data_IF_820748897369
#
_entry.id   IF_820748897369
#
_cell.length_a   1.000
_cell.length_b   1.000
_cell.length_c   1.000
_cell.angle_alpha   90.00
_cell.angle_beta   90.00
_cell.angle_gamma   90.00
#
_symmetry.space_group_name_H-M   'P 1'
#
loop_
_entity.id
_entity.type
_entity.pdbx_description
1 polymer ?
#
# COMPACT_ATOMS: atom_id res chain seq x y z
N UNK A 1 9.27 8.92 -21.94
CA UNK A 1 8.08 9.37 -23.63
C UNK A 1 7.03 8.81 -23.04
N UNK A 2 6.84 7.28 -23.35
CA UNK A 2 5.74 7.22 -23.97
C UNK A 2 4.32 7.78 -22.71
N UNK A 3 4.78 7.96 -21.40
CA UNK A 3 3.43 9.01 -20.01
C UNK A 3 3.66 10.28 -20.30
N UNK A 4 4.65 10.56 -21.24
CA UNK A 4 4.63 12.45 -21.05
C UNK A 4 3.78 11.95 -22.51
N UNK A 5 3.69 11.57 -23.52
CA UNK A 5 2.94 11.91 -25.03
C UNK A 5 1.69 11.52 -24.22
N UNK A 6 1.59 10.24 -23.82
CA UNK A 6 -0.50 9.84 -22.86
C UNK A 6 -0.43 11.40 -22.39
N UNK A 7 0.30 11.86 -21.31
CA UNK A 7 0.21 12.88 -20.65
C UNK A 7 -0.79 14.56 -21.58
N UNK A 8 0.16 14.65 -22.61
CA UNK A 8 0.19 15.50 -23.70
C UNK A 8 -1.12 15.72 -24.18
N UNK A 9 -1.85 14.29 -24.92
CA UNK A 9 -2.43 14.13 -25.49
C UNK A 9 -4.10 13.81 -24.84
N UNK A 10 -3.76 14.05 -23.45
CA UNK A 10 -5.33 13.83 -22.61
C UNK A 10 -5.35 15.12 -21.84
N UNK A 11 -4.20 15.92 -22.38
CA UNK A 11 -4.65 17.14 -22.03
C UNK A 11 -5.25 17.94 -22.85
N UNK A 12 -4.82 17.88 -24.13
CA UNK A 12 -5.27 18.54 -24.53
C UNK A 12 -6.98 18.39 -24.95
N UNK A 13 -7.17 16.73 -24.87
CA UNK A 13 -8.78 16.42 -25.13
C UNK A 13 -9.81 16.96 -23.84
N UNK A 14 -8.92 17.10 -22.84
CA UNK A 14 -9.78 17.58 -21.46
C UNK A 14 -10.11 19.12 -21.57
N UNK A 15 -8.84 19.93 -22.39
CA UNK A 15 -8.97 21.39 -22.88
C UNK A 15 -10.16 21.66 -23.47
N UNK A 16 -10.33 20.82 -24.38
CA UNK A 16 -11.70 21.12 -25.78
C UNK A 16 -12.81 20.81 -25.05
N UNK A 17 -12.87 19.84 -24.60
CA UNK A 17 -14.20 19.56 -23.81
C UNK A 17 -14.72 20.40 -22.76
N UNK A 18 -14.14 20.89 -21.89
CA UNK A 18 -13.58 22.41 -21.35
C UNK A 18 -14.24 23.42 -21.91
N UNK A 19 -13.71 23.77 -22.47
CA UNK A 19 -13.82 24.52 -24.23
C UNK A 19 -15.06 24.48 -24.43
N UNK A 20 -15.37 23.45 -24.92
CA UNK A 20 -16.98 23.18 -26.02
C UNK A 20 -18.28 23.20 -25.20
N UNK A 21 -17.85 22.69 -23.36
CA UNK A 21 -18.82 23.06 -22.32
C UNK A 21 -19.03 24.15 -22.39
N UNK A 22 -18.33 24.94 -21.36
CA UNK A 22 -18.18 26.74 -21.33
C UNK A 22 -19.31 27.11 -22.05
N UNK A 23 -18.41 27.00 -23.64
CA UNK A 23 -19.11 27.85 -24.63
C UNK A 23 -20.90 27.06 -25.00
N UNK A 24 -21.12 26.58 -24.71
CA UNK A 24 -22.42 26.22 -24.80
C UNK A 24 -22.99 26.64 -23.17
N UNK A 25 -22.86 26.27 -21.97
CA UNK A 25 -22.95 26.91 -20.95
C UNK A 25 -23.39 28.65 -20.46
N UNK A 26 -21.78 28.97 -20.78
CA UNK A 26 -21.85 30.67 -20.72
C UNK A 26 -21.66 30.47 -19.13
N UNK A 27 -21.64 30.14 -18.21
CA UNK A 27 -22.05 30.11 -17.08
C UNK A 27 -21.35 28.73 -15.82
N UNK A 28 -20.64 29.29 -15.08
CA UNK A 28 -19.23 28.38 -14.42
C UNK A 28 -20.32 27.10 -13.81
N UNK A 29 -21.32 27.29 -13.19
CA UNK A 29 -21.89 26.26 -12.63
C UNK A 29 -22.34 25.11 -13.18
N UNK A 30 -23.28 25.77 -14.22
CA UNK A 30 -24.36 24.86 -15.34
C UNK A 30 -23.03 23.87 -16.47
N UNK A 31 -22.12 24.86 -16.62
CA UNK A 31 -21.38 23.85 -16.92
C UNK A 31 -20.49 22.72 -16.40
N UNK A 32 -20.07 22.97 -14.92
CA UNK A 32 -19.79 21.75 -14.56
C UNK A 32 -20.75 20.59 -14.23
N UNK A 33 -22.26 20.95 -14.07
CA UNK A 33 -23.19 20.10 -13.79
C UNK A 33 -23.29 19.36 -14.73
N UNK A 34 -22.84 19.87 -16.25
CA UNK A 34 -22.89 19.15 -17.59
C UNK A 34 -22.13 18.37 -17.66
N UNK A 35 -20.67 18.52 -16.92
CA UNK A 35 -19.65 18.00 -17.42
C UNK A 35 -19.66 16.22 -16.00
N UNK A 36 -20.24 16.57 -14.88
CA UNK A 36 -20.55 15.68 -14.31
C UNK A 36 -22.15 14.52 -14.20
N UNK A 37 -22.64 15.21 -15.45
CA UNK A 37 -24.08 14.56 -15.69
C UNK A 37 -23.82 13.88 -16.52
N UNK A 38 -22.52 14.08 -17.77
CA UNK A 38 -22.71 13.32 -18.88
C UNK A 38 -21.67 12.45 -18.47
N UNK A 39 -21.85 11.30 -18.55
CA UNK A 39 -20.86 10.05 -18.81
C UNK A 39 -19.44 9.48 -19.29
N UNK A 40 -19.75 10.47 -20.68
CA UNK A 40 -18.87 10.15 -21.62
C UNK A 40 -17.89 11.43 -21.05
N UNK A 41 -18.51 12.41 -20.25
CA UNK A 41 -17.48 13.96 -20.37
C UNK A 41 -16.51 13.08 -18.59
N UNK A 42 -17.37 13.00 -17.61
CA UNK A 42 -16.98 11.81 -16.72
C UNK A 42 -15.80 11.12 -16.68
N UNK A 43 -16.38 10.33 -17.71
CA UNK A 43 -15.27 9.37 -18.11
C UNK A 43 -13.67 9.89 -18.09
N UNK A 44 -14.09 10.82 -19.12
CA UNK A 44 -12.70 11.59 -19.64
C UNK A 44 -12.15 12.44 -18.15
N UNK A 45 -12.79 12.99 -17.76
CA UNK A 45 -12.51 13.19 -16.40
C UNK A 45 -11.78 12.23 -15.59
N UNK A 46 -12.03 10.90 -15.60
CA UNK A 46 -12.05 10.11 -14.59
C UNK A 46 -10.01 9.47 -15.20
N UNK A 47 -10.32 9.20 -16.52
CA UNK A 47 -9.06 8.89 -17.28
C UNK A 47 -7.72 10.31 -16.86
N UNK A 48 -8.08 11.83 -17.03
CA UNK A 48 -7.07 12.29 -16.63
C UNK A 48 -6.64 12.45 -14.96
N UNK A 49 -7.80 11.90 -14.05
CA UNK A 49 -7.40 11.81 -12.98
C UNK A 49 -6.28 10.81 -12.67
N UNK A 50 -6.57 9.99 -13.64
CA UNK A 50 -5.84 8.50 -13.34
C UNK A 50 -4.74 9.30 -14.41
N UNK A 51 -4.35 9.71 -15.24
CA UNK A 51 -2.77 10.30 -15.90
C UNK A 51 -2.19 10.67 -14.71
N UNK A 52 -2.65 12.18 -14.15
CA UNK A 52 -1.97 12.43 -13.16
C UNK A 52 -1.97 11.43 -11.78
N UNK A 53 -2.71 11.16 -11.26
CA UNK A 53 -1.81 9.78 -10.52
C UNK A 53 -0.49 9.21 -10.88
N UNK A 54 -0.91 8.99 -12.20
CA UNK A 54 0.62 8.15 -12.68
C UNK A 54 1.95 8.98 -13.08
N UNK A 55 1.57 10.65 -13.52
CA UNK A 55 3.00 11.46 -13.44
C UNK A 55 3.30 11.51 -11.96
N UNK A 56 2.27 11.98 -11.27
CA UNK A 56 2.42 12.56 -9.67
C UNK A 56 3.54 10.76 -9.11
N UNK A 57 3.02 9.79 -9.30
CA UNK A 57 3.64 8.80 -9.17
C UNK A 57 5.14 8.16 -9.76
N UNK A 58 5.47 8.74 -10.89
CA UNK A 58 6.64 8.81 -11.28
C UNK A 58 7.65 10.04 -11.52
N UNK A 59 7.12 11.55 -11.09
CA UNK A 59 7.52 11.88 -10.02
C UNK A 59 8.32 12.05 -8.84
N UNK A 60 7.22 11.22 -7.67
CA UNK A 60 7.50 10.65 -6.37
C UNK A 60 8.70 9.69 -6.62
N UNK A 61 8.71 8.66 -7.68
CA UNK A 61 9.72 7.90 -7.95
C UNK A 61 10.84 7.95 -8.16
N UNK A 62 10.87 9.14 -9.10
CA UNK A 62 12.12 9.54 -9.23
C UNK A 62 13.04 10.29 -8.47
N UNK A 63 12.08 11.45 -7.49
CA UNK A 63 12.90 11.89 -6.39
C UNK A 63 13.32 11.26 -5.83
N UNK A 64 12.54 10.49 -4.67
CA UNK A 64 12.89 9.42 -3.88
C UNK A 64 14.06 8.38 -4.03
N UNK A 65 13.65 7.31 -5.45
CA UNK A 65 14.66 6.33 -5.96
C UNK A 65 15.13 6.44 -7.08
N UNK A 66 15.05 7.39 -7.56
CA UNK A 66 15.93 7.79 -8.72
C UNK A 66 15.64 6.89 -9.53
N UNK A 67 16.56 5.29 -10.45
CA UNK A 67 16.42 4.83 -11.26
C UNK A 67 15.95 3.21 -10.70
N UNK A 68 14.76 2.91 -10.79
CA UNK A 68 14.16 1.64 -10.22
C UNK A 68 14.87 0.34 -10.97
N UNK A 69 15.04 -0.55 -10.13
CA UNK A 69 15.92 -1.82 -10.69
C UNK A 69 14.55 -2.66 -11.75
N UNK A 70 15.01 -3.52 -12.49
CA UNK A 70 13.84 -4.14 -13.00
C UNK A 70 12.92 -5.04 -12.10
N UNK A 71 13.83 -5.67 -11.25
CA UNK A 71 13.76 -6.67 -10.19
C UNK A 71 12.42 -5.86 -9.26
N UNK A 72 12.61 -4.66 -8.97
CA UNK A 72 11.75 -4.00 -8.07
C UNK A 72 10.55 -3.96 -8.99
N UNK A 73 10.60 -3.18 -9.66
CA UNK A 73 9.68 -2.83 -10.95
C UNK A 73 8.17 -4.89 -10.95
N UNK A 74 9.23 -5.70 -10.84
CA UNK A 74 8.88 -6.89 -11.63
C UNK A 74 8.12 -7.55 -10.06
N UNK A 75 8.75 -7.56 -9.25
CA UNK A 75 8.08 -7.80 -7.23
C UNK A 75 6.52 -7.09 -6.70
N UNK A 76 6.89 -5.38 -7.44
CA UNK A 76 6.03 -4.15 -7.65
C UNK A 76 4.76 -4.65 -8.30
N UNK A 77 4.54 -5.47 -10.03
CA UNK A 77 3.87 -5.64 -10.77
C UNK A 77 2.89 -6.77 -9.81
N UNK A 78 3.78 -7.80 -9.63
CA UNK A 78 3.13 -9.10 -8.72
C UNK A 78 2.27 -8.95 -7.83
N UNK A 79 2.53 -8.15 -6.61
CA UNK A 79 1.81 -7.71 -5.85
C UNK A 79 0.83 -6.34 -6.28
N UNK A 80 1.13 -5.86 -7.22
CA UNK A 80 -0.07 -5.16 -7.33
C UNK A 80 -1.24 -5.92 -8.08
N UNK A 81 -1.46 -7.04 -9.13
CA UNK A 81 -2.31 -7.73 -9.49
C UNK A 81 -2.53 -8.34 -8.21
N UNK A 82 -2.34 -9.02 -7.20
CA UNK A 82 -2.77 -9.70 -6.00
C UNK A 82 -3.81 -8.35 -4.91
N UNK A 83 -3.33 -7.41 -5.08
CA UNK A 83 -4.23 -5.89 -4.49
C UNK A 83 -5.63 -5.87 -5.29
N UNK A 84 -4.81 -5.57 -6.70
CA UNK A 84 -5.93 -5.40 -7.59
C UNK A 84 -7.23 -6.17 -7.20
N UNK A 85 -7.12 -7.82 -7.25
CA UNK A 85 -7.65 -8.68 -6.93
C UNK A 85 -8.77 -8.73 -5.28
N UNK A 86 -7.85 -8.33 -4.46
CA UNK A 86 -8.35 -8.42 -2.79
C UNK A 86 -9.95 -7.51 -3.18
N UNK A 87 -9.23 -6.40 -3.67
CA UNK A 87 -9.86 -4.98 -3.84
C UNK A 87 -11.21 -5.22 -4.62
N UNK A 88 -11.32 -5.89 -5.73
CA UNK A 88 -12.93 -6.14 -6.70
C UNK A 88 -13.62 -7.11 -5.35
N UNK A 89 -12.44 -7.96 -4.42
CA UNK A 89 -14.09 -9.11 -3.63
C UNK A 89 -14.27 -7.48 -2.66
N UNK A 90 -13.59 -6.42 -2.20
CA UNK A 90 -14.14 -5.36 -1.20
C UNK A 90 -15.13 -4.74 -2.04
N UNK A 91 -14.98 -4.53 -3.20
CA UNK A 91 -16.23 -3.37 -3.95
C UNK A 91 -17.18 -4.56 -4.57
N UNK A 92 -16.96 -5.78 -4.53
CA UNK A 92 -18.24 -6.73 -4.87
C UNK A 92 -18.57 -6.91 -2.91
N UNK A 93 -18.15 -6.77 -1.84
CA UNK A 93 -19.12 -7.21 -0.95
C UNK A 93 -19.64 -5.62 -0.69
N UNK A 94 -19.05 -4.56 -0.80
CA UNK A 94 -19.35 -3.37 -0.57
C UNK A 94 -20.46 -2.55 -1.29
N UNK A 95 -21.15 -3.19 -2.64
CA UNK A 95 -21.00 -2.48 -3.19
C UNK A 95 -22.59 -1.46 -3.29
N UNK A 96 -23.34 -1.84 -2.24
CA UNK A 96 -24.45 -1.12 -2.15
C UNK A 96 -24.26 0.53 -1.12
N UNK A 97 -22.87 0.38 -0.88
CA UNK A 97 -22.07 1.48 -0.16
C UNK A 97 -21.09 2.20 -0.65
N UNK A 98 -20.94 2.08 -1.93
CA UNK A 98 -19.96 2.67 -2.83
C UNK A 98 -20.27 4.23 -3.28
N UNK A 99 -19.34 5.00 -3.18
CA UNK A 99 -19.09 6.21 -3.33
C UNK A 99 -17.96 6.60 -4.05
N UNK A 100 -18.39 7.75 -4.57
CA UNK A 100 -17.57 8.35 -5.40
C UNK A 100 -15.87 8.37 -4.48
N UNK A 101 -16.45 9.48 -3.26
CA UNK A 101 -15.77 9.27 -2.22
C UNK A 101 -14.60 7.93 -1.92
N UNK A 102 -15.54 7.15 -1.40
CA UNK A 102 -14.79 5.57 -1.51
C UNK A 102 -13.82 5.12 -2.49
N UNK A 103 -14.16 5.75 -3.72
CA UNK A 103 -13.48 4.91 -4.99
C UNK A 103 -12.12 5.57 -5.02
N UNK A 104 -12.16 6.99 -4.62
CA UNK A 104 -10.95 7.90 -4.38
C UNK A 104 -10.24 7.89 -3.15
N UNK A 105 -10.90 6.84 -1.79
CA UNK A 105 -9.70 7.25 -0.91
C UNK A 105 -9.41 5.28 -1.14
N UNK A 106 -9.65 4.66 -2.03
CA UNK A 106 -9.55 3.69 -2.33
C UNK A 106 -8.34 3.59 -3.78
N UNK A 107 -8.27 4.70 -4.46
CA UNK A 107 -7.12 4.72 -5.36
C UNK A 107 -5.74 5.35 -4.79
N UNK A 108 -6.20 6.21 -3.83
CA UNK A 108 -5.31 6.81 -2.66
C UNK A 108 -4.60 5.42 -1.76
N UNK A 109 -5.33 4.81 -1.13
CA UNK A 109 -4.59 3.29 -0.83
C UNK A 109 -4.06 2.54 -1.41
N UNK A 110 -4.07 1.96 -2.65
CA UNK A 110 -3.53 1.38 -3.76
C UNK A 110 -2.02 2.19 -4.03
N UNK A 111 -2.56 3.36 -4.57
CA UNK A 111 -0.86 4.33 -4.69
C UNK A 111 -0.25 4.30 -3.31
N UNK A 112 -0.46 4.60 -2.36
CA UNK A 112 0.36 4.75 -1.00
C UNK A 112 0.78 3.08 -1.03
N UNK A 113 0.13 2.31 -0.39
CA UNK A 113 0.67 1.05 -0.95
C UNK A 113 2.08 0.16 -1.80
N UNK A 114 1.59 0.70 -2.68
CA UNK A 114 2.68 0.89 -3.63
C UNK A 114 3.89 1.19 -3.45
N UNK A 115 3.90 2.32 -2.83
CA UNK A 115 4.75 3.70 -2.58
C UNK A 115 5.44 2.50 -0.69
N UNK A 116 5.10 1.94 0.06
CA UNK A 116 5.60 1.25 0.65
C UNK A 116 5.95 -0.53 0.28
N UNK A 117 5.64 -0.76 -0.60
CA UNK A 117 6.27 -2.01 -0.98
C UNK A 117 7.63 -1.36 -1.79
N UNK A 118 7.53 -0.66 -2.60
CA UNK A 118 8.81 -0.48 -2.99
C UNK A 118 10.00 0.13 -1.97
N UNK A 119 9.55 0.66 -0.87
CA UNK A 119 10.02 0.95 0.26
C UNK A 119 10.79 -0.22 0.66
N UNK A 120 10.44 -1.11 1.20
CA UNK A 120 10.57 -2.16 1.45
C UNK A 120 11.18 -3.27 0.89
N UNK A 121 11.77 -3.46 -0.64
CA UNK A 121 12.09 -3.96 -1.19
C UNK A 121 13.57 -3.18 -1.18
N UNK A 122 13.43 -1.83 -1.54
CA UNK A 122 15.14 -0.78 -1.03
C UNK A 122 15.44 -0.77 0.10
N UNK A 123 15.15 -1.07 1.28
CA UNK A 123 15.58 -1.00 2.61
C UNK A 123 16.44 -1.97 2.47
N UNK A 124 16.57 -3.20 1.55
CA UNK A 124 17.11 -4.39 1.73
C UNK A 124 18.60 -4.42 1.01
N UNK A 125 18.32 -3.71 0.07
CA UNK A 125 19.59 -3.14 -1.03
C UNK A 125 20.30 -2.14 -1.08
N UNK A 126 20.11 -0.83 0.09
CA UNK A 126 20.00 0.23 0.59
C UNK A 126 21.46 -0.04 1.38
N UNK A 127 22.90 0.13 1.15
CA UNK A 127 23.78 0.37 1.94
C UNK A 127 24.13 1.29 2.56
N UNK A 128 23.47 2.82 1.87
CA UNK A 128 23.67 4.15 2.60
C UNK A 128 22.39 4.67 3.90
N UNK A 129 23.01 5.21 4.44
CA UNK A 129 22.38 6.41 5.71
C UNK A 129 21.77 7.35 4.48
N UNK A 130 20.55 7.42 3.75
CA UNK A 130 19.66 8.06 2.67
C UNK A 130 19.03 9.01 3.44
N UNK A 131 18.97 10.34 3.37
CA UNK A 131 18.07 10.98 3.94
C UNK A 131 17.05 11.29 3.30
N UNK A 132 17.04 10.86 1.78
CA UNK A 132 15.70 10.98 0.96
C UNK A 132 15.15 9.94 1.76
N UNK A 133 15.54 8.32 1.98
CA UNK A 133 14.64 6.85 2.29
C UNK A 133 13.74 8.00 3.58
N UNK A 134 14.68 8.19 4.63
CA UNK A 134 14.05 8.46 6.16
C UNK A 134 13.03 9.83 5.59
N UNK A 135 13.53 10.57 4.73
CA UNK A 135 12.27 11.60 4.29
C UNK A 135 11.20 10.96 3.63
N UNK A 136 11.26 10.23 3.15
CA UNK A 136 10.12 8.94 2.17
C UNK A 136 9.61 8.42 3.61
N UNK A 137 9.81 7.80 4.45
CA UNK A 137 9.64 6.85 5.54
C UNK A 137 8.59 8.11 6.52
N UNK A 138 8.82 9.15 6.56
CA UNK A 138 8.61 10.75 7.35
C UNK A 138 7.56 10.77 6.63
N UNK A 139 7.05 10.91 5.06
CA UNK A 139 6.00 11.14 4.10
C UNK A 139 5.36 10.19 4.23
N UNK A 140 5.52 9.17 3.78
CA UNK A 140 4.18 7.72 4.05
C UNK A 140 3.62 7.80 5.49
N UNK A 141 4.68 7.94 6.72
CA UNK A 141 3.49 7.72 7.93
C UNK A 141 2.73 9.24 8.13
N UNK A 142 3.51 10.62 7.49
CA UNK A 142 2.51 11.69 7.05
C UNK A 142 0.89 11.45 7.05
N UNK A 143 1.28 10.43 5.45
CA UNK A 143 -0.23 10.58 4.58
C UNK A 143 -0.96 9.41 5.33
N UNK A 144 -0.52 8.09 5.37
CA UNK A 144 -1.12 7.42 6.75
C UNK A 144 -2.10 7.73 7.64
N UNK A 145 -0.99 8.65 8.45
CA UNK A 145 -2.17 9.48 10.18
C UNK A 145 -3.39 10.15 9.32
N UNK A 146 -2.82 10.64 8.46
CA UNK A 146 -3.72 11.90 8.33
C UNK A 146 -5.22 10.90 7.35
N UNK A 147 -4.76 9.62 6.71
CA UNK A 147 -5.94 9.17 6.04
C UNK A 147 -6.45 8.16 7.02
N UNK A 148 -5.69 7.69 8.14
CA UNK A 148 -6.55 7.34 9.45
C UNK A 148 -7.87 7.88 10.37
N UNK A 149 -7.06 8.87 10.50
CA UNK A 149 -7.65 10.45 11.09
C UNK A 149 -8.75 10.78 10.47
N UNK A 150 -8.56 10.79 8.76
CA UNK A 150 -10.21 11.17 8.23
C UNK A 150 -11.02 10.06 7.91
N UNK A 151 -10.27 8.71 8.50
CA UNK A 151 -11.40 7.78 8.09
C UNK A 151 -12.15 7.14 9.54
N UNK A 152 -11.87 7.72 10.49
CA UNK A 152 -12.31 7.95 12.10
C UNK A 152 -13.28 9.19 11.83
N UNK A 153 -12.65 10.29 11.38
CA UNK A 153 -13.72 11.45 11.89
C UNK A 153 -14.90 11.66 11.10
N UNK A 154 -14.91 10.72 9.83
CA UNK A 154 -16.47 10.61 8.99
C UNK A 154 -17.27 9.65 9.40
N UNK A 155 -17.79 9.57 10.70
CA UNK A 155 -19.06 8.41 10.67
C UNK A 155 -20.50 9.08 10.42
N UNK A 156 -20.15 9.32 9.09
CA UNK A 156 -21.65 9.22 8.60
C UNK A 156 -22.23 8.02 8.51
N UNK A 157 -23.64 7.67 9.13
CA UNK A 157 -24.51 6.62 9.16
C UNK A 157 -24.63 5.38 7.95
N UNK A 158 -24.02 6.14 6.75
CA UNK A 158 -23.84 5.50 5.44
C UNK A 158 -22.31 4.87 4.86
N UNK A 159 -22.07 4.28 5.19
CA UNK A 159 -20.73 3.41 4.59
C UNK A 159 -19.60 3.53 5.64
N UNK A 160 -20.32 3.45 7.26
CA UNK A 160 -18.99 3.14 8.37
C UNK A 160 -18.32 2.04 8.07
N UNK A 161 -19.03 0.84 7.28
CA UNK A 161 -18.38 -0.21 7.24
C UNK A 161 -17.25 -0.35 6.48
N UNK A 162 -17.42 0.51 5.44
CA UNK A 162 -17.04 0.88 4.39
C UNK A 162 -15.24 1.90 4.63
N UNK A 163 -15.85 2.88 5.53
CA UNK A 163 -14.29 3.49 6.16
C UNK A 163 -13.72 2.69 7.50
N UNK A 164 -14.50 1.57 7.45
CA UNK A 164 -13.28 1.25 8.76
C UNK A 164 -12.56 -0.55 8.11
N UNK A 165 -13.25 -0.86 6.69
CA UNK A 165 -11.92 -1.21 5.93
C UNK A 165 -11.29 -0.96 5.58
N UNK A 166 -11.11 0.23 4.58
CA UNK A 166 -10.04 0.76 4.53
C UNK A 166 -9.52 1.46 5.55
N UNK A 167 -9.91 1.83 7.11
CA UNK A 167 -9.11 1.92 8.20
C UNK A 167 -7.88 1.30 8.80
N UNK A 168 -8.31 0.08 8.42
CA UNK A 168 -7.65 -1.05 9.11
C UNK A 168 -6.53 -1.36 7.84
N UNK A 169 -6.72 -1.23 6.83
CA UNK A 169 -5.50 -1.71 5.86
C UNK A 169 -4.36 -0.14 5.85
N UNK A 170 -5.04 1.03 6.13
CA UNK A 170 -4.45 1.89 6.65
C UNK A 170 -3.33 1.85 8.03
N UNK A 171 -3.79 1.27 9.28
CA UNK A 171 -3.06 0.77 9.82
C UNK A 171 -2.10 -0.02 9.77
N UNK A 172 -2.45 -1.02 9.11
CA UNK A 172 -1.58 -2.50 8.76
C UNK A 172 -0.42 -1.79 7.82
N UNK A 173 -0.61 -0.96 6.77
CA UNK A 173 0.23 0.02 6.49
C UNK A 173 1.54 0.91 7.62
N UNK A 174 1.03 1.37 8.36
CA UNK A 174 1.62 2.17 9.94
C UNK A 174 2.48 1.10 10.12
N UNK A 175 2.09 -0.18 10.98
CA UNK A 175 2.57 -1.32 11.30
C UNK A 175 3.77 -1.67 10.49
N UNK A 176 3.72 -1.82 8.80
CA UNK A 176 4.55 -1.98 8.10
C UNK A 176 5.54 -1.35 7.83
N UNK A 177 5.47 0.00 7.70
CA UNK A 177 6.35 0.80 8.00
C UNK A 177 7.21 1.30 9.19
N UNK A 178 6.54 0.58 10.28
CA UNK A 178 7.36 0.78 11.74
C UNK A 178 8.47 -0.59 11.82
N UNK A 179 8.17 -1.54 11.21
CA UNK A 179 8.76 -3.03 10.87
C UNK A 179 9.84 -2.76 9.93
N UNK A 180 9.52 -1.35 8.53
CA UNK A 180 10.54 -1.21 7.73
C UNK A 180 12.03 -0.40 8.34
N UNK A 181 10.95 0.71 9.50
CA UNK A 181 12.84 1.44 9.71
C UNK A 181 12.71 0.26 10.94
N UNK A 182 12.82 -0.17 11.61
CA UNK A 182 13.51 -1.37 12.45
C UNK A 182 14.56 -1.95 11.24
N UNK A 183 13.68 -2.13 10.03
CA UNK A 183 14.99 -3.22 9.13
C UNK A 183 15.90 -2.17 8.76
N UNK A 184 16.14 -0.96 8.32
CA UNK A 184 15.84 0.00 8.13
C UNK A 184 17.26 0.37 9.42
N UNK A 185 17.14 0.58 10.39
CA UNK A 185 18.16 0.87 11.50
C UNK A 185 18.94 -0.57 11.59
N UNK A 186 18.48 -1.47 11.47
CA UNK A 186 19.10 -2.83 11.78
C UNK A 186 20.42 -2.97 10.32
N UNK A 187 19.74 -2.46 9.36
CA UNK A 187 20.93 -2.26 7.97
C UNK A 187 21.94 -1.53 8.56
N UNK A 188 21.35 -0.21 9.19
CA UNK A 188 22.62 0.75 8.71
C UNK A 188 23.59 0.19 10.22
N UNK A 189 23.15 0.11 11.39
CA UNK A 189 23.89 -0.68 11.93
C UNK A 189 25.25 -1.83 11.99
N UNK A 190 24.55 -2.65 11.04
CA UNK A 190 25.28 -3.60 10.22
C UNK A 190 26.72 -2.96 9.09
N UNK A 191 25.90 -1.92 8.32
CA UNK A 191 26.59 -0.96 7.55
C UNK A 191 27.97 -0.35 8.73
N UNK A 192 27.36 -0.04 9.77
CA UNK A 192 28.88 0.83 10.43
C UNK A 192 29.54 0.02 11.34
N UNK A 193 29.60 -1.32 10.93
CA UNK A 193 30.17 -2.31 11.66
C UNK A 193 31.71 -2.78 10.55
N UNK A 194 32.24 -2.72 10.77
CA UNK A 194 33.77 -3.56 10.20
C UNK A 194 33.61 -4.92 10.10
N UNK A 195 32.92 -5.78 10.85
CA UNK A 195 32.72 -7.16 11.19
C UNK A 195 31.37 -7.87 11.01
N UNK A 196 30.97 -8.93 10.04
CA UNK A 196 29.48 -9.31 9.53
C UNK A 196 28.73 -9.76 10.56
N UNK A 197 27.76 -9.56 10.42
CA UNK A 197 26.91 -9.75 11.77
C UNK A 197 25.83 -11.02 11.56
N UNK A 198 26.18 -11.88 12.23
CA UNK A 198 25.84 -13.46 11.65
C UNK A 198 24.26 -13.41 12.72
N UNK A 199 24.12 -12.75 13.28
CA UNK A 199 22.57 -12.79 14.01
C UNK A 199 21.74 -11.61 13.31
N UNK A 200 21.94 -11.45 12.37
CA UNK A 200 21.37 -10.19 11.62
C UNK A 200 20.18 -10.73 11.28
N UNK A 201 19.84 -12.19 10.41
CA UNK A 201 19.15 -12.36 9.98
C UNK A 201 18.05 -12.92 11.23
N UNK A 202 18.63 -13.56 12.00
CA UNK A 202 17.89 -14.13 13.04
C UNK A 202 16.46 -12.66 14.11
N UNK A 203 17.21 -11.51 13.43
CA UNK A 203 16.67 -10.36 14.12
C UNK A 203 15.34 -9.65 12.77
N UNK A 204 16.04 -10.13 11.64
CA UNK A 204 15.01 -9.71 10.69
C UNK A 204 13.49 -11.06 11.26
N UNK A 205 14.00 -11.70 10.69
CA UNK A 205 13.03 -13.56 11.48
C UNK A 205 12.27 -12.79 12.79
N UNK A 206 12.42 -12.28 13.12
CA UNK A 206 12.03 -11.54 14.91
C UNK A 206 11.00 -10.67 14.52
N UNK A 207 11.34 -9.47 13.57
CA UNK A 207 10.65 -8.46 13.25
C UNK A 207 9.78 -8.97 12.12
N UNK A 208 9.97 -10.16 11.21
CA UNK A 208 9.05 -10.77 10.50
C UNK A 208 7.57 -11.35 11.38
N UNK A 209 8.36 -12.02 12.38
CA UNK A 209 7.44 -13.00 13.11
C UNK A 209 6.42 -11.97 13.89
N UNK A 210 6.47 -10.91 14.70
CA UNK A 210 5.81 -9.77 15.44
C UNK A 210 4.98 -9.36 14.50
N UNK A 211 5.57 -8.86 13.53
CA UNK A 211 4.99 -8.01 12.08
C UNK A 211 3.80 -8.95 11.88
N UNK A 212 4.14 -10.00 11.63
CA UNK A 212 2.92 -11.70 11.07
C UNK A 212 1.91 -11.54 12.27
N UNK A 213 2.03 -11.57 13.35
CA UNK A 213 1.33 -11.58 14.63
C UNK A 213 0.13 -10.24 14.95
N UNK A 214 0.86 -9.02 14.43
CA UNK A 214 0.47 -8.39 14.80
C UNK A 214 -0.69 -7.81 13.55
N UNK A 215 -0.43 -8.22 12.14
CA UNK A 215 -1.33 -8.33 11.33
C UNK A 215 -2.17 -9.41 11.49
N UNK A 216 -2.12 -10.19 11.44
CA UNK A 216 -3.12 -11.90 12.05
C UNK A 216 -4.54 -11.43 13.24
N UNK A 217 -3.55 -10.34 14.78
CA UNK A 217 -4.19 -9.56 15.35
C UNK A 217 -5.37 -8.62 14.85
N UNK A 218 -4.88 -7.68 14.21
CA UNK A 218 -5.69 -6.52 13.62
C UNK A 218 -7.11 -7.44 12.61
N UNK A 219 -6.45 -8.79 11.89
CA UNK A 219 -7.83 -8.58 10.71
C UNK A 219 -8.82 -9.53 11.14
N UNK A 220 -8.37 -10.43 12.61
CA UNK A 220 -8.98 -10.86 13.70
C UNK A 220 -9.81 -9.91 14.26
N UNK A 221 -9.75 -9.17 14.73
CA UNK A 221 -10.42 -8.06 16.07
C UNK A 221 -11.28 -7.18 14.57
N UNK A 222 -11.08 -6.84 13.44
CA UNK A 222 -11.37 -6.05 12.31
C UNK A 222 -12.26 -7.12 11.62
N UNK A 223 -12.51 -8.70 11.35
CA UNK A 223 -13.66 -9.54 11.38
C UNK A 223 -14.85 -9.71 12.47
N UNK A 224 -14.17 -9.34 13.73
CA UNK A 224 -14.88 -9.59 14.84
C UNK A 224 -16.16 -8.50 14.65
N UNK A 225 -15.64 -7.35 14.38
CA UNK A 225 -16.07 -6.03 14.20
C UNK A 225 -17.03 -6.31 13.01
N UNK A 226 -16.56 -6.47 11.99
CA UNK A 226 -17.26 -6.57 10.83
C UNK A 226 -18.71 -7.62 10.77
N UNK A 227 -18.58 -8.82 11.61
CA UNK A 227 -19.28 -9.69 11.49
C UNK A 227 -20.38 -9.37 13.01
N UNK A 228 -20.87 -8.33 13.16
CA UNK A 228 -21.84 -7.44 14.06
C UNK A 228 -22.49 -6.67 13.06
N UNK A 229 -22.01 -5.87 12.00
CA UNK A 229 -22.38 -5.89 11.19
C UNK A 229 -23.12 -5.83 9.65
N UNK A 230 -22.43 -6.85 8.87
CA UNK A 230 -22.80 -7.93 7.97
C UNK A 230 -22.67 -9.38 8.34
N UNK A 231 -22.92 -10.14 7.05
CA UNK A 231 -22.61 -11.25 6.75
C UNK A 231 -21.24 -11.66 6.86
N UNK A 232 -20.68 -12.81 7.04
CA UNK A 232 -19.42 -12.77 6.93
C UNK A 232 -18.16 -12.41 5.73
N UNK A 233 -17.63 -11.34 6.29
CA UNK A 233 -16.51 -10.90 5.09
C UNK A 233 -15.65 -11.62 4.51
N UNK A 234 -16.10 -12.35 3.80
CA UNK A 234 -15.07 -13.42 2.46
C UNK A 234 -13.73 -13.14 1.78
N UNK A 235 -13.88 -11.42 2.20
CA UNK A 235 -12.35 -10.72 1.19
C UNK A 235 -11.49 -10.87 2.11
N UNK A 236 -11.48 -10.86 3.44
CA UNK A 236 -10.40 -10.64 4.55
C UNK A 236 -10.07 -12.58 4.35
N UNK A 237 -10.74 -12.88 3.95
CA UNK A 237 -10.12 -15.10 3.96
C UNK A 237 -8.56 -15.47 3.56
N UNK A 238 -8.44 -14.45 2.18
CA UNK A 238 -6.96 -14.36 1.99
C UNK A 238 -5.86 -13.65 2.55
N UNK A 239 -6.21 -12.48 2.81
CA UNK A 239 -5.20 -11.81 3.46
C UNK A 239 -4.92 -12.33 4.91
N UNK A 240 -5.70 -12.84 5.48
CA UNK A 240 -5.83 -14.24 6.60
C UNK A 240 -4.96 -15.18 6.31
N UNK A 241 -4.67 -16.01 5.53
CA UNK A 241 -4.61 -17.24 5.13
C UNK A 241 -3.43 -16.58 4.70
N UNK A 242 -2.88 -15.58 4.02
CA UNK A 242 -1.45 -15.89 3.30
C UNK A 242 -0.15 -15.32 4.54
N UNK A 243 -1.03 -14.40 5.72
CA UNK A 243 -0.38 -13.86 7.15
C UNK A 243 -0.08 -15.13 7.61
N UNK A 244 -1.21 -16.10 8.34
CA UNK A 244 -0.80 -17.89 9.01
C UNK A 244 0.41 -18.10 8.23
N UNK A 245 -0.01 -18.60 6.77
CA UNK A 245 1.29 -19.16 6.00
C UNK A 245 2.55 -18.64 6.11
N UNK A 246 2.38 -17.45 6.37
CA UNK A 246 3.78 -16.76 6.35
C UNK A 246 4.51 -17.31 7.27
N UNK A 247 3.84 -17.07 8.92
CA UNK A 247 3.90 -16.78 9.96
C UNK A 247 4.70 -18.44 10.36
N UNK A 248 3.60 -20.06 9.69
CA UNK A 248 3.90 -20.98 9.71
C UNK A 248 5.16 -21.53 9.07
N UNK A 249 5.81 -20.60 8.12
CA UNK A 249 6.75 -20.71 7.47
C UNK A 249 8.12 -20.08 7.83
N UNK A 250 7.75 -18.74 8.69
CA UNK A 250 8.91 -18.14 9.61
C UNK A 250 9.28 -18.96 10.94
N UNK A 251 8.16 -20.03 11.59
CA UNK A 251 8.19 -21.04 12.88
C UNK A 251 8.50 -21.70 12.21
N UNK A 252 8.98 -22.56 11.03
CA UNK A 252 9.55 -23.87 10.58
C UNK A 252 11.01 -23.45 10.19
N UNK A 253 11.50 -22.02 10.03
CA UNK A 253 12.88 -21.67 9.55
C UNK A 253 13.49 -21.91 11.20
N UNK A 254 12.90 -21.58 12.19
CA UNK A 254 13.10 -21.08 13.28
C UNK A 254 13.55 -22.56 14.23
N UNK A 255 12.56 -23.36 13.67
CA UNK A 255 12.83 -25.01 14.34
C UNK A 255 13.65 -25.57 13.49
N UNK A 256 13.73 -25.38 11.99
CA UNK A 256 15.23 -26.16 11.52
C UNK A 256 16.07 -26.01 11.74
N UNK A 257 16.46 -24.53 11.68
CA UNK A 257 17.53 -23.55 12.69
C UNK A 257 18.18 -24.33 13.88
N UNK A 258 17.09 -24.35 14.83
CA UNK A 258 17.40 -25.18 16.14
C UNK A 258 17.68 -26.60 16.04
N UNK A 259 17.04 -26.92 15.40
CA UNK A 259 17.76 -28.76 14.92
C UNK A 259 19.04 -28.66 14.28
N UNK A 260 19.32 -27.92 13.71
CA UNK A 260 20.95 -28.19 13.15
C UNK A 260 21.42 -27.20 14.57
N UNK A 261 21.51 -26.54 15.08
CA UNK A 261 22.23 -25.80 16.34
C UNK A 261 22.29 -26.98 16.96
N UNK A 262 21.61 -27.85 17.44
CA UNK A 262 21.42 -29.56 18.07
C UNK A 262 22.49 -30.16 17.77
N UNK A 263 22.32 -30.26 16.72
CA UNK A 263 23.16 -31.47 15.32
C UNK A 263 24.65 -31.14 15.87
N UNK A 264 24.87 -29.59 15.54
CA UNK A 264 26.14 -29.81 15.61
C UNK A 264 26.91 -29.21 16.80
N UNK A 265 26.24 -28.86 17.75
CA UNK A 265 26.75 -29.14 19.16
C UNK A 265 27.22 -30.31 19.76
N UNK A 266 26.11 -31.58 18.84
CA UNK A 266 26.32 -32.90 19.50
C UNK A 266 27.72 -33.37 18.27
N UNK A 267 28.15 -32.96 17.52
CA UNK A 267 28.70 -33.34 16.19
C UNK A 267 30.46 -33.09 17.05
N UNK A 268 30.49 -32.24 18.10
CA UNK A 268 31.34 -31.23 18.56
C UNK A 268 32.03 -31.53 19.53
N UNK A 269 31.18 -32.16 20.43
CA UNK A 269 31.65 -33.00 21.84
C UNK A 269 31.76 -34.68 21.60
N UNK A 270 32.18 -34.99 20.81
CA UNK A 270 32.92 -36.19 19.95
C UNK A 270 34.36 -35.88 19.88
#
# INVERSE_FOLDING_TARGET
>A
MAVLYIGAESLIHEMRQLWNAYNRKKQFYPTVIYLTNNQTCLAILLFQCAVLLMFVAKMMTRIFFGRLQQAEVDNLVSQSWYAFFDMCLVFAFFQDELGTEFLFLFTMLLFVKAFHWLLEERVDYSSMLCFTLLALIALLCCIDVYFIRTAYMKPASRGLSVHLALGVEYYILVFGLFSTTVRYILHTIDSLREHPWDKKTMYLLYVDIIMGIVRLALYIEFTLVMWSLHPFPLFIARPIYLSVRALKKAIRVISCHRVFSLLFNSVTCI
#
